data_IF_583066986773
#
_entry.id   IF_583066986773
#
_cell.length_a   1.000
_cell.length_b   1.000
_cell.length_c   1.000
_cell.angle_alpha   90.00
_cell.angle_beta   90.00
_cell.angle_gamma   90.00
#
_symmetry.space_group_name_H-M   'P 1'
#
loop_
_entity.id
_entity.type
_entity.pdbx_description
1 polymer ?
#
# COMPACT_ATOMS: atom_id res chain seq x y z
N UNK A 1 21.12 -18.20 -17.92
CA UNK A 1 20.94 -18.35 -16.19
C UNK A 1 21.67 -19.14 -16.14
N UNK A 2 21.97 -19.00 -14.23
CA UNK A 2 23.31 -19.58 -13.85
C UNK A 2 23.53 -21.25 -14.16
N UNK A 3 24.43 -21.79 -14.75
CA UNK A 3 24.60 -23.65 -14.59
C UNK A 3 25.38 -23.58 -13.56
N UNK A 4 26.01 -22.89 -12.39
CA UNK A 4 26.97 -23.58 -11.46
C UNK A 4 25.36 -23.91 -10.51
N UNK A 5 25.79 -24.63 -9.42
CA UNK A 5 25.62 -24.77 -8.11
C UNK A 5 25.19 -23.46 -7.37
N UNK A 6 24.03 -23.01 -6.70
CA UNK A 6 23.53 -22.00 -6.50
C UNK A 6 24.72 -21.60 -5.01
N UNK A 7 24.84 -22.48 -4.26
CA UNK A 7 26.00 -22.48 -3.33
C UNK A 7 27.65 -22.16 -3.77
N UNK A 8 27.77 -22.09 -4.93
CA UNK A 8 29.18 -22.12 -5.71
C UNK A 8 29.16 -20.48 -6.31
N UNK A 9 28.13 -20.15 -6.73
CA UNK A 9 27.99 -18.91 -7.36
C UNK A 9 28.71 -18.03 -6.51
N UNK A 10 29.42 -16.88 -6.81
CA UNK A 10 29.63 -15.43 -6.23
C UNK A 10 29.22 -14.08 -6.44
N UNK A 11 27.95 -14.33 -5.92
CA UNK A 11 26.78 -13.45 -5.96
C UNK A 11 27.16 -11.76 -6.35
N UNK A 12 28.39 -11.37 -5.49
CA UNK A 12 28.72 -10.14 -5.37
C UNK A 12 29.51 -9.81 -6.82
N UNK A 13 30.51 -10.99 -7.07
CA UNK A 13 30.62 -10.66 -8.59
C UNK A 13 29.22 -10.90 -9.83
N UNK A 14 28.82 -10.82 -9.56
CA UNK A 14 27.15 -10.88 -10.94
C UNK A 14 26.83 -9.72 -10.98
N UNK A 15 27.26 -8.82 -10.28
CA UNK A 15 26.21 -7.80 -10.16
C UNK A 15 26.64 -6.47 -11.02
N UNK A 16 27.66 -6.87 -11.71
CA UNK A 16 27.84 -5.76 -13.33
C UNK A 16 27.52 -6.63 -14.19
N UNK A 17 27.42 -7.91 -14.02
CA UNK A 17 27.44 -8.93 -15.13
C UNK A 17 25.81 -8.86 -15.73
N UNK A 18 26.02 -7.88 -16.73
CA UNK A 18 24.79 -7.84 -17.48
C UNK A 18 25.01 -7.50 -19.05
N UNK A 19 24.03 -8.34 -19.92
CA UNK A 19 24.03 -7.94 -21.26
C UNK A 19 24.33 -7.04 -21.63
N UNK A 20 25.04 -6.23 -22.47
CA UNK A 20 25.23 -4.94 -22.74
C UNK A 20 24.35 -4.58 -23.81
N UNK A 21 23.40 -5.11 -24.06
CA UNK A 21 22.29 -4.71 -24.84
C UNK A 21 20.95 -4.75 -23.97
N UNK A 22 21.34 -4.93 -22.66
CA UNK A 22 20.21 -4.30 -21.98
C UNK A 22 21.02 -3.27 -20.98
N UNK A 23 21.79 -3.02 -20.84
CA UNK A 23 22.51 -2.19 -20.63
C UNK A 23 22.64 -0.33 -21.29
N UNK A 24 21.30 -0.35 -20.99
CA UNK A 24 20.78 1.28 -21.88
C UNK A 24 21.61 2.85 -21.03
N UNK A 25 22.04 2.55 -20.09
CA UNK A 25 22.50 3.58 -18.89
C UNK A 25 23.67 2.70 -18.08
N UNK A 26 25.23 2.68 -18.79
CA UNK A 26 26.31 2.43 -17.74
C UNK A 26 26.89 3.03 -16.52
N UNK A 27 26.86 2.21 -15.40
CA UNK A 27 26.90 2.73 -14.01
C UNK A 27 28.16 3.58 -13.97
N UNK A 28 27.88 4.92 -13.31
CA UNK A 28 28.91 5.90 -13.33
C UNK A 28 30.35 5.37 -12.34
N UNK A 29 31.80 6.05 -12.70
CA UNK A 29 32.32 5.16 -11.60
C UNK A 29 32.11 5.55 -10.00
N UNK A 30 31.34 6.24 -9.98
CA UNK A 30 31.75 6.59 -8.60
C UNK A 30 30.15 5.19 -7.70
N UNK A 31 29.80 5.27 -8.82
CA UNK A 31 28.74 4.04 -7.83
C UNK A 31 29.28 2.82 -8.28
N UNK A 32 30.58 2.02 -9.13
CA UNK A 32 31.30 1.25 -9.21
C UNK A 32 32.37 0.96 -8.11
N UNK A 33 33.01 1.99 -7.50
CA UNK A 33 33.70 2.40 -6.52
C UNK A 33 32.64 2.53 -4.96
N UNK A 34 31.62 2.86 -4.98
CA UNK A 34 30.69 2.41 -3.64
C UNK A 34 30.78 0.84 -3.79
N UNK A 35 30.19 -0.15 -5.19
CA UNK A 35 29.54 -1.22 -4.75
C UNK A 35 31.33 -2.08 -4.32
N UNK A 36 32.87 -1.87 -5.23
CA UNK A 36 33.90 -2.84 -4.68
C UNK A 36 33.98 -2.73 -2.82
N UNK A 37 33.53 -1.24 -1.69
CA UNK A 37 33.51 -0.61 -0.82
C UNK A 37 32.18 -1.75 0.11
N UNK A 38 30.96 -1.91 -0.78
CA UNK A 38 30.04 -2.71 -0.24
C UNK A 38 30.58 -4.39 -0.18
N UNK A 39 31.28 -4.60 -1.31
CA UNK A 39 31.55 -6.00 -1.85
C UNK A 39 32.67 -6.08 -0.85
N UNK A 40 33.68 -5.28 -0.05
CA UNK A 40 35.06 -5.20 0.26
C UNK A 40 34.74 -5.50 1.92
N UNK A 41 32.89 -4.49 2.26
CA UNK A 41 32.69 -4.71 3.58
C UNK A 41 31.89 -6.74 3.68
N UNK A 42 31.02 -7.04 2.76
CA UNK A 42 30.39 -7.98 2.59
C UNK A 42 31.30 -9.41 2.63
N UNK A 43 32.33 -9.07 2.21
CA UNK A 43 33.60 -10.29 2.88
C UNK A 43 34.41 -9.84 3.73
N UNK A 44 34.43 -8.80 4.34
CA UNK A 44 35.01 -8.81 5.67
C UNK A 44 34.65 -8.95 6.92
N UNK A 45 33.24 -8.94 6.47
CA UNK A 45 32.31 -8.77 8.12
C UNK A 45 32.64 -8.37 9.56
N UNK A 46 32.35 -7.53 9.83
CA UNK A 46 32.18 -6.81 11.43
C UNK A 46 31.39 -7.76 12.12
N UNK A 47 31.22 -8.39 13.03
CA UNK A 47 29.98 -9.05 13.30
C UNK A 47 29.25 -8.03 14.34
N UNK A 48 30.06 -7.18 15.11
CA UNK A 48 29.27 -5.70 16.15
C UNK A 48 27.91 -5.29 15.05
N UNK A 49 28.60 -4.64 13.72
CA UNK A 49 27.52 -4.16 12.70
C UNK A 49 26.75 -5.11 12.21
N UNK A 50 27.26 -6.00 11.95
CA UNK A 50 26.08 -6.80 11.09
C UNK A 50 25.20 -7.75 11.95
N UNK A 51 25.34 -7.48 13.44
CA UNK A 51 24.64 -7.38 14.15
C UNK A 51 23.18 -7.03 14.41
N UNK A 52 23.97 -5.07 14.54
CA UNK A 52 22.96 -3.78 14.68
C UNK A 52 22.01 -4.11 13.21
N UNK A 53 23.17 -4.14 12.29
CA UNK A 53 21.97 -4.40 10.95
C UNK A 53 21.05 -5.30 10.79
N UNK A 54 21.34 -6.86 11.39
CA UNK A 54 20.21 -7.41 11.12
C UNK A 54 18.84 -7.41 12.35
N UNK A 55 19.40 -6.52 13.40
CA UNK A 55 18.31 -6.29 14.72
C UNK A 55 17.47 -5.40 13.75
N UNK A 56 18.38 -4.19 13.26
CA UNK A 56 17.29 -3.66 12.92
C UNK A 56 16.44 -3.49 11.81
N UNK A 57 16.85 -4.51 10.83
CA UNK A 57 16.18 -5.38 9.54
C UNK A 57 15.26 -5.64 10.49
N UNK A 58 14.95 -6.40 11.36
CA UNK A 58 13.80 -7.20 12.17
C UNK A 58 12.72 -6.50 12.48
N UNK A 59 13.45 -5.09 13.52
CA UNK A 59 12.77 -4.14 13.72
C UNK A 59 11.94 -3.15 12.87
N UNK A 60 12.66 -3.45 11.44
CA UNK A 60 11.78 -2.57 10.16
C UNK A 60 10.75 -3.69 10.17
N UNK A 61 11.21 -4.69 9.75
CA UNK A 61 10.04 -6.06 9.69
C UNK A 61 9.04 -6.08 10.39
N UNK A 62 9.08 -6.02 11.39
CA UNK A 62 7.99 -5.84 12.61
C UNK A 62 6.95 -4.19 12.44
N UNK A 63 7.59 -3.20 12.13
CA UNK A 63 7.07 -2.39 11.98
C UNK A 63 6.07 -2.13 10.69
N UNK A 64 6.59 -2.72 9.41
CA UNK A 64 6.04 -2.78 8.27
C UNK A 64 4.34 -3.60 8.53
N UNK A 65 4.31 -5.01 9.38
CA UNK A 65 4.01 -6.05 9.75
C UNK A 65 3.03 -5.52 10.78
N UNK A 66 3.15 -4.26 11.57
CA UNK A 66 2.01 -3.74 12.31
C UNK A 66 1.50 -2.47 11.27
N UNK A 67 2.30 -2.04 10.67
CA UNK A 67 1.45 -0.75 9.86
C UNK A 67 0.76 -1.33 8.77
N UNK A 68 0.87 -2.77 8.22
CA UNK A 68 0.04 -2.97 7.15
C UNK A 68 -1.01 -4.16 7.60
N UNK A 69 -1.15 -4.73 8.86
CA UNK A 69 -1.51 -5.63 9.50
C UNK A 69 -0.99 -6.94 8.64
N UNK A 70 0.02 -7.35 8.22
CA UNK A 70 0.91 -8.50 8.17
C UNK A 70 0.51 -8.43 6.25
N UNK A 71 -0.55 -7.57 6.01
CA UNK A 71 -0.75 -7.54 4.55
C UNK A 71 0.71 -7.13 3.35
N UNK A 72 1.36 -5.89 3.76
CA UNK A 72 2.60 -5.66 3.34
C UNK A 72 2.65 -4.87 1.87
N UNK A 73 3.61 -4.36 1.33
CA UNK A 73 3.20 -3.58 0.08
C UNK A 73 2.88 -4.69 -1.13
N UNK A 74 3.60 -5.79 -1.21
CA UNK A 74 3.14 -6.27 -1.97
C UNK A 74 3.89 -7.66 -1.78
N UNK A 75 3.73 -9.49 -3.07
CA UNK A 75 3.67 -10.51 -2.73
C UNK A 75 5.41 -10.59 -2.33
N UNK A 76 6.65 -10.06 -3.09
CA UNK A 76 7.84 -10.34 -2.72
C UNK A 76 8.25 -9.78 -1.17
N UNK A 77 7.97 -8.64 -0.86
CA UNK A 77 8.21 -8.23 0.53
C UNK A 77 7.01 -9.05 1.67
N UNK A 78 5.82 -9.62 1.31
CA UNK A 78 5.27 -10.25 1.96
C UNK A 78 5.71 -11.63 2.10
N UNK A 79 6.31 -12.18 1.33
CA UNK A 79 7.02 -13.67 1.51
C UNK A 79 8.24 -13.23 2.15
N UNK A 80 9.27 -12.93 2.03
CA UNK A 80 10.60 -11.94 2.88
C UNK A 80 10.21 -12.03 4.25
N UNK A 81 9.32 -11.08 4.84
CA UNK A 81 8.25 -10.87 6.15
C UNK A 81 8.49 -12.15 6.82
N UNK A 82 7.58 -12.74 5.99
CA UNK A 82 6.78 -13.95 6.58
C UNK A 82 8.27 -14.95 7.24
N UNK A 83 9.00 -14.68 6.06
CA UNK A 83 10.16 -16.18 6.46
C UNK A 83 10.81 -15.56 7.19
N UNK A 84 11.59 -14.09 7.51
CA UNK A 84 11.94 -13.94 8.71
C UNK A 84 11.08 -14.34 9.53
N UNK A 85 9.86 -13.78 10.04
CA UNK A 85 8.95 -13.88 11.34
C UNK A 85 9.01 -15.59 11.84
N UNK A 86 8.91 -16.47 10.81
CA UNK A 86 9.06 -17.78 10.99
C UNK A 86 10.68 -18.19 11.52
N UNK A 87 11.49 -17.71 11.18
CA UNK A 87 12.98 -17.89 11.49
C UNK A 87 13.04 -17.07 13.01
N UNK A 88 12.59 -15.94 13.06
CA UNK A 88 12.61 -15.54 14.47
C UNK A 88 11.88 -15.58 15.93
N UNK A 89 10.81 -15.55 15.26
CA UNK A 89 9.71 -15.38 16.14
C UNK A 89 8.66 -17.47 16.42
N UNK A 90 9.15 -18.07 15.39
CA UNK A 90 8.76 -19.29 15.56
C UNK A 90 8.04 -19.74 14.57
N UNK A 91 7.24 -20.49 14.04
CA UNK A 91 5.61 -21.33 13.27
C UNK A 91 4.41 -21.29 14.07
N UNK A 92 4.86 -21.31 15.69
CA UNK A 92 3.13 -21.06 16.46
C UNK A 92 3.18 -19.24 16.44
N UNK A 93 4.05 -18.52 16.51
CA UNK A 93 3.52 -17.12 16.51
C UNK A 93 2.82 -17.03 16.33
N UNK A 94 1.99 -15.18 16.63
CA UNK A 94 0.89 -14.72 16.49
C UNK A 94 0.99 -14.19 14.89
N UNK A 95 2.49 -13.52 15.03
CA UNK A 95 2.50 -13.00 13.70
C UNK A 95 2.99 -13.43 12.85
N UNK A 96 3.56 -15.04 12.36
CA UNK A 96 3.73 -15.69 11.32
C UNK A 96 2.15 -16.41 11.14
N UNK A 97 1.33 -16.57 11.75
CA UNK A 97 -0.30 -17.19 11.86
C UNK A 97 -0.64 -16.23 10.96
N UNK A 98 -0.54 -15.03 11.69
CA UNK A 98 -1.37 -13.53 10.56
C UNK A 98 -0.65 -13.66 9.20
N UNK A 99 0.78 -13.78 9.19
CA UNK A 99 1.10 -13.75 7.59
C UNK A 99 0.43 -14.90 7.13
N UNK A 100 0.57 -16.45 7.69
CA UNK A 100 -0.14 -17.28 6.86
C UNK A 100 -1.56 -16.93 6.21
N UNK A 101 -2.35 -16.22 7.19
CA UNK A 101 -3.85 -16.00 6.98
C UNK A 101 -3.98 -15.08 5.64
N UNK A 102 -2.51 -14.01 5.70
CA UNK A 102 -2.84 -12.70 4.53
C UNK A 102 -2.06 -13.03 3.21
N UNK A 103 -1.70 -14.43 3.19
CA UNK A 103 -1.10 -14.47 1.85
C UNK A 103 -1.84 -14.62 1.10
N UNK A 104 -3.36 -14.87 1.08
CA UNK A 104 -4.53 -15.28 -0.24
C UNK A 104 -4.71 -13.73 -0.28
N UNK A 105 -4.39 -12.49 -0.11
CA UNK A 105 -4.60 -11.48 -0.48
C UNK A 105 -3.38 -11.36 -2.34
N UNK A 106 -2.74 -12.33 -2.10
CA UNK A 106 -1.32 -11.96 -3.42
C UNK A 106 -1.76 -13.27 -4.41
N UNK A 107 -2.46 -14.27 -3.62
CA UNK A 107 -2.80 -15.39 -4.64
C UNK A 107 -4.33 -15.55 -5.15
N UNK A 108 -4.16 -15.80 -6.67
CA UNK A 108 -5.59 -16.34 -7.09
C UNK A 108 -5.32 -17.51 -7.97
N UNK A 109 -6.39 -17.93 -8.25
CA UNK A 109 -6.70 -19.58 -9.37
C UNK A 109 -6.87 -19.44 -10.40
N UNK A 110 -6.18 -19.03 -11.52
CA UNK A 110 -6.62 -18.95 -12.71
C UNK A 110 -6.69 -20.29 -13.81
N UNK A 111 -7.02 -20.46 -14.91
CA UNK A 111 -7.34 -21.51 -15.96
C UNK A 111 -5.57 -22.37 -15.91
N UNK A 112 -4.72 -21.64 -15.99
CA UNK A 112 -3.14 -22.22 -16.04
C UNK A 112 -2.80 -22.84 -14.28
N UNK A 113 -3.00 -22.57 -13.27
CA UNK A 113 -3.22 -22.81 -11.97
C UNK A 113 -2.91 -21.34 -11.24
N UNK A 114 -2.59 -21.78 -9.52
CA UNK A 114 -2.07 -21.12 -8.60
C UNK A 114 -0.93 -20.05 -9.58
N UNK A 115 -1.49 -18.73 -9.32
CA UNK A 115 -0.44 -17.30 -9.45
C UNK A 115 -0.45 -16.70 -8.22
N UNK A 116 0.15 -15.94 -8.76
CA UNK A 116 0.49 -14.49 -7.49
C UNK A 116 0.47 -13.51 -8.32
N UNK A 117 -0.40 -12.57 -8.15
CA UNK A 117 -0.35 -11.22 -8.13
C UNK A 117 0.85 -10.55 -8.41
N UNK A 118 1.53 -9.52 -9.21
CA UNK A 118 2.90 -8.56 -8.80
C UNK A 118 2.81 -7.42 -7.82
N UNK A 119 1.65 -7.18 -7.56
CA UNK A 119 0.58 -5.94 -6.51
C UNK A 119 0.08 -6.60 -5.62
N UNK A 120 -0.54 -5.81 -4.64
CA UNK A 120 -1.87 -5.94 -3.41
C UNK A 120 -2.91 -5.74 -5.28
N UNK A 121 -4.04 -5.51 -4.66
CA UNK A 121 -5.20 -5.31 -5.05
C UNK A 121 -5.32 -4.14 -5.69
N UNK A 122 -6.23 -3.45 -6.48
CA UNK A 122 -6.19 -2.05 -6.98
C UNK A 122 -7.60 -1.61 -6.46
N UNK A 123 -8.41 -2.03 -5.32
CA UNK A 123 -9.58 -1.93 -4.79
C UNK A 123 -10.26 -0.43 -5.13
N UNK A 124 -9.59 -0.12 -4.29
CA UNK A 124 -9.44 2.10 -4.22
C UNK A 124 -9.28 2.40 -5.76
N UNK A 125 -8.11 2.38 -6.35
CA UNK A 125 -7.75 2.51 -7.49
C UNK A 125 -9.31 2.59 -8.58
N UNK A 126 -9.54 1.55 -8.97
CA UNK A 126 -10.51 0.95 -10.17
C UNK A 126 -11.59 2.03 -9.32
N UNK A 127 -11.92 1.67 -7.80
CA UNK A 127 -13.23 2.57 -7.71
C UNK A 127 -13.11 3.97 -8.10
N UNK A 128 -12.12 4.58 -7.66
CA UNK A 128 -11.81 5.89 -7.81
C UNK A 128 -12.55 6.24 -9.55
N UNK A 129 -11.66 5.21 -10.50
CA UNK A 129 -12.37 5.87 -11.76
C UNK A 129 -13.48 5.14 -12.05
N UNK A 130 -13.71 4.24 -11.71
CA UNK A 130 -15.06 3.72 -11.58
C UNK A 130 -16.81 4.90 -11.36
N UNK A 131 -16.41 4.92 -10.14
CA UNK A 131 -17.27 6.62 -9.92
C UNK A 131 -17.68 7.91 -10.70
N UNK A 132 -16.36 8.14 -11.24
CA UNK A 132 -16.06 9.02 -12.10
C UNK A 132 -17.05 8.80 -13.18
N UNK A 133 -16.19 7.76 -14.02
CA UNK A 133 -16.84 6.81 -14.84
C UNK A 133 -18.71 6.92 -15.11
N UNK A 134 -19.12 6.57 -13.78
CA UNK A 134 -20.56 6.26 -13.76
C UNK A 134 -21.58 7.99 -13.53
N UNK A 135 -20.63 8.91 -12.68
CA UNK A 135 -21.01 10.17 -13.26
C UNK A 135 -21.20 11.12 -14.31
N UNK A 136 -19.69 11.16 -15.17
CA UNK A 136 -19.61 11.43 -16.10
C UNK A 136 -20.95 10.69 -17.37
N UNK A 137 -20.80 9.74 -17.52
CA UNK A 137 -21.80 8.50 -18.15
C UNK A 137 -23.43 8.99 -17.51
N UNK A 138 -23.79 9.55 -16.90
CA UNK A 138 -24.92 9.63 -16.42
C UNK A 138 -26.12 8.86 -15.76
N UNK A 139 -24.88 7.30 -15.48
CA UNK A 139 -25.68 6.35 -14.71
C UNK A 139 -25.84 6.56 -13.39
N UNK A 140 -24.71 6.95 -12.80
CA UNK A 140 -24.95 7.32 -11.24
C UNK A 140 -25.74 8.02 -10.78
N UNK A 141 -26.72 8.11 -11.47
CA UNK A 141 -27.68 9.52 -11.04
C UNK A 141 -29.85 8.34 -11.55
N UNK A 142 -28.95 7.39 -12.35
CA UNK A 142 -30.10 6.75 -11.95
C UNK A 142 -30.29 5.68 -11.45
N UNK A 143 -31.62 5.27 -10.92
CA UNK A 143 -32.33 4.95 -9.48
C UNK A 143 -31.85 3.30 -9.34
N UNK A 144 -31.08 2.67 -10.18
CA UNK A 144 -30.93 1.52 -10.78
C UNK A 144 -29.06 1.60 -9.76
N UNK A 145 -28.63 2.32 -9.62
CA UNK A 145 -27.29 2.39 -9.63
C UNK A 145 -27.63 3.23 -8.18
N UNK A 146 -28.10 3.61 -7.63
CA UNK A 146 -28.02 4.31 -6.67
C UNK A 146 -28.19 3.44 -4.96
N UNK A 147 -27.99 1.88 -4.64
CA UNK A 147 -27.30 1.29 -4.07
C UNK A 147 -25.76 1.49 -3.88
N UNK A 148 -25.41 1.24 -5.57
CA UNK A 148 -23.49 1.25 -5.81
C UNK A 148 -22.80 2.44 -5.19
N UNK A 149 -23.75 3.79 -5.55
CA UNK A 149 -23.64 4.96 -5.05
C UNK A 149 -23.42 4.98 -3.74
N UNK A 150 -24.19 4.65 -3.13
CA UNK A 150 -24.14 4.79 -1.78
C UNK A 150 -22.76 4.16 -1.38
N UNK A 151 -22.56 2.96 -2.48
CA UNK A 151 -21.54 1.49 -1.63
C UNK A 151 -20.57 2.08 -1.64
N UNK A 152 -20.07 3.27 -2.99
CA UNK A 152 -18.76 2.99 -3.35
C UNK A 152 -18.42 4.78 -2.18
N UNK A 153 -19.28 5.66 -1.75
CA UNK A 153 -18.90 6.43 -0.39
C UNK A 153 -19.01 5.59 0.81
N UNK A 154 -19.26 4.89 1.45
CA UNK A 154 -19.03 3.90 2.34
C UNK A 154 -17.69 3.15 2.10
N UNK A 155 -17.48 2.83 0.77
CA UNK A 155 -15.77 2.64 0.68
C UNK A 155 -15.23 3.49 0.52
N UNK A 156 -14.87 4.46 -0.26
CA UNK A 156 -14.32 5.53 0.20
C UNK A 156 -13.73 5.85 1.52
N UNK A 157 -15.07 6.32 2.30
CA UNK A 157 -14.90 6.28 3.61
C UNK A 157 -13.89 5.58 4.74
N UNK A 158 -14.33 4.24 4.44
CA UNK A 158 -13.50 2.98 5.10
C UNK A 158 -12.34 2.87 5.11
N UNK A 159 -11.91 3.41 3.54
CA UNK A 159 -10.44 3.34 2.77
C UNK A 159 -9.70 4.36 3.17
N UNK A 160 -9.79 5.31 3.49
CA UNK A 160 -9.36 6.89 3.94
C UNK A 160 -8.45 6.01 4.77
N UNK A 161 -7.28 6.51 5.03
CA UNK A 161 -6.40 6.38 6.55
C UNK A 161 -6.52 7.37 6.99
N UNK A 162 -7.11 6.96 8.67
CA UNK A 162 -7.03 7.66 9.52
C UNK A 162 -6.24 8.28 10.11
N UNK A 163 -5.10 7.80 10.75
CA UNK A 163 -3.84 7.74 11.81
C UNK A 163 -2.64 7.69 10.96
N UNK A 164 -1.82 8.45 11.11
CA UNK A 164 -0.45 7.90 10.65
C UNK A 164 0.18 6.44 11.20
N UNK A 165 1.06 6.08 10.05
CA UNK A 165 2.08 5.20 10.53
C UNK A 165 2.77 4.96 11.93
N UNK A 166 2.61 3.68 12.99
CA UNK A 166 3.56 3.64 14.00
C UNK A 166 5.05 4.38 13.84
N UNK A 167 5.76 5.09 14.48
CA UNK A 167 6.99 5.12 14.38
C UNK A 167 7.15 5.82 12.91
N UNK A 168 6.78 6.65 12.04
CA UNK A 168 6.84 6.88 10.30
C UNK A 168 8.14 7.68 10.16
N UNK A 169 8.46 8.24 11.06
CA UNK A 169 9.86 9.06 11.18
C UNK A 169 11.31 8.09 11.23
N UNK A 170 11.15 6.51 12.33
CA UNK A 170 12.30 5.95 12.46
C UNK A 170 11.76 4.47 11.21
N UNK A 171 10.58 4.37 10.66
CA UNK A 171 10.20 3.17 9.62
C UNK A 171 10.45 3.49 8.25
N UNK A 172 11.07 4.71 8.18
CA UNK A 172 11.23 5.30 6.36
C UNK A 172 9.81 5.43 5.69
N UNK A 173 8.92 5.58 6.73
CA UNK A 173 7.57 6.07 6.00
C UNK A 173 6.81 7.70 6.35
N UNK A 174 6.00 8.10 5.59
CA UNK A 174 5.29 9.14 5.54
C UNK A 174 4.36 9.25 6.32
N UNK A 175 4.17 10.48 6.34
CA UNK A 175 2.47 11.10 7.20
C UNK A 175 1.85 10.58 6.05
N UNK A 176 0.27 9.94 6.46
CA UNK A 176 -0.91 9.36 5.43
C UNK A 176 -1.66 9.87 6.15
N UNK A 177 -2.06 10.45 7.26
CA UNK A 177 -3.79 10.51 7.59
C UNK A 177 -4.02 11.36 6.68
N UNK A 178 -5.29 10.78 6.53
CA UNK A 178 -6.42 11.85 5.57
C UNK A 178 -5.91 11.54 4.20
N UNK A 179 -4.98 10.21 3.65
CA UNK A 179 -4.88 10.25 2.04
C UNK A 179 -5.49 8.45 1.71
N UNK A 180 -5.64 8.32 0.77
CA UNK A 180 -5.79 6.74 0.42
C UNK A 180 -4.93 6.38 0.09
N UNK A 181 -4.78 4.85 -0.04
CA UNK A 181 -3.69 3.99 -0.49
C UNK A 181 -4.43 3.39 -1.78
N UNK A 182 -3.01 2.55 -1.85
CA UNK A 182 -4.11 1.71 -3.69
C UNK A 182 -4.73 0.94 -3.57
N UNK A 183 -5.07 0.03 -2.83
CA UNK A 183 -6.10 -0.79 -2.30
C UNK A 183 -6.75 -0.93 -1.89
N UNK A 184 -6.43 -0.99 -0.03
CA UNK A 184 -7.51 -1.61 1.00
C UNK A 184 -6.67 -0.57 2.29
N UNK A 185 -7.43 0.50 3.31
CA UNK A 185 -6.61 0.96 4.41
C UNK A 185 -5.72 0.36 5.14
N UNK A 186 -5.77 -1.21 4.85
CA UNK A 186 -4.78 -1.85 5.32
C UNK A 186 -3.36 -2.08 4.99
N UNK A 187 -3.28 -1.49 3.51
CA UNK A 187 -2.19 -1.47 2.99
C UNK A 187 -1.54 -0.12 3.70
N UNK A 188 -1.95 0.56 4.18
CA UNK A 188 -0.84 1.41 5.00
C UNK A 188 -0.54 2.35 4.32
N UNK A 189 0.08 2.81 2.58
CA UNK A 189 0.77 3.37 1.93
C UNK A 189 0.13 4.27 0.88
N UNK A 190 0.41 5.45 1.47
CA UNK A 190 -0.56 6.72 1.01
C UNK A 190 0.23 6.81 -1.06
N UNK A 191 -0.53 6.42 -2.04
CA UNK A 191 -0.21 7.14 -3.34
C UNK A 191 -0.95 8.29 -3.52
N UNK A 192 -0.35 9.25 -4.36
CA UNK A 192 -0.50 10.36 -4.69
C UNK A 192 -1.79 10.66 -5.35
N UNK A 193 -1.40 9.49 -6.70
CA UNK A 193 -2.50 9.21 -7.54
C UNK A 193 -3.58 8.81 -7.01
N UNK A 194 -4.01 7.87 -6.09
CA UNK A 194 -4.74 7.30 -5.69
C UNK A 194 -5.82 8.48 -4.67
N UNK A 195 -4.63 9.32 -3.59
CA UNK A 195 -5.28 10.45 -3.16
C UNK A 195 -6.03 11.44 -3.93
N UNK A 196 -5.62 11.65 -5.34
CA UNK A 196 -6.23 12.51 -5.91
C UNK A 196 -7.45 12.21 -6.40
N UNK A 197 -7.46 11.15 -6.95
CA UNK A 197 -8.69 10.09 -7.34
C UNK A 197 -9.50 9.58 -6.73
N UNK A 198 -8.98 9.84 -5.64
CA UNK A 198 -10.34 8.95 -4.13
C UNK A 198 -11.53 10.44 -4.29
N UNK A 199 -10.11 11.67 -4.05
CA UNK A 199 -10.62 12.68 -3.31
C UNK A 199 -11.92 13.24 -4.57
N UNK A 200 -11.50 13.14 -6.13
CA UNK A 200 -12.40 13.53 -7.12
C UNK A 200 -13.50 12.74 -7.00
N UNK A 201 -13.27 11.45 -6.95
CA UNK A 201 -14.48 10.78 -7.00
C UNK A 201 -15.71 11.21 -5.71
N UNK A 202 -15.41 11.43 -4.76
CA UNK A 202 -16.09 12.25 -3.66
C UNK A 202 -16.34 13.46 -4.26
N UNK A 203 -15.96 14.41 -4.31
CA UNK A 203 -16.45 15.55 -4.85
C UNK A 203 -17.09 15.63 -5.78
N UNK A 204 -16.92 14.62 -6.71
CA UNK A 204 -18.04 14.67 -8.30
C UNK A 204 -19.24 14.00 -7.31
N UNK A 205 -19.57 12.65 -6.74
CA UNK A 205 -20.52 12.21 -6.29
C UNK A 205 -21.18 13.10 -4.63
N UNK A 206 -20.28 14.12 -4.24
CA UNK A 206 -21.37 15.40 -3.65
C UNK A 206 -21.57 16.73 -4.81
N UNK A 207 -21.12 16.82 -5.38
CA UNK A 207 -22.15 17.70 -6.84
C UNK A 207 -22.73 17.30 -7.41
N UNK A 208 -22.57 15.87 -8.22
CA UNK A 208 -23.79 15.57 -8.87
C UNK A 208 -24.89 14.63 -7.87
N UNK A 209 -24.80 13.69 -7.25
CA UNK A 209 -25.36 12.93 -6.35
C UNK A 209 -26.17 13.28 -5.35
N UNK A 210 -27.10 14.33 -5.13
CA UNK A 210 -27.66 14.74 -3.88
C UNK A 210 -28.24 13.82 -3.32
N UNK A 211 -28.93 12.74 -3.38
CA UNK A 211 -29.53 11.82 -3.05
C UNK A 211 -28.50 10.77 -2.36
N UNK A 212 -27.68 10.42 -2.94
CA UNK A 212 -26.65 9.91 -1.81
C UNK A 212 -26.33 10.64 -0.49
N UNK A 213 -26.11 11.67 -1.09
CA UNK A 213 -25.66 12.18 0.37
C UNK A 213 -26.94 12.28 1.53
N UNK A 214 -28.21 12.75 1.02
CA UNK A 214 -29.17 13.14 2.20
C UNK A 214 -29.29 11.21 2.75
N UNK A 215 -29.08 10.19 1.75
CA UNK A 215 -28.96 8.77 2.64
C UNK A 215 -28.09 8.47 3.12
N UNK A 216 -27.08 8.90 3.38
CA UNK A 216 -26.13 9.17 4.08
C UNK A 216 -26.26 9.54 5.91
N UNK A 217 -26.65 10.67 5.50
CA UNK A 217 -27.03 11.88 6.63
C UNK A 217 -28.01 10.95 7.65
N UNK A 218 -28.84 9.97 6.75
CA UNK A 218 -30.13 9.50 7.22
C UNK A 218 -29.59 8.36 8.32
N UNK A 219 -28.64 7.82 7.67
CA UNK A 219 -28.10 6.69 8.41
C UNK A 219 -27.37 6.62 9.69
N UNK A 220 -26.64 7.81 9.29
CA UNK A 220 -25.77 8.57 10.49
C UNK A 220 -26.33 8.54 11.62
N UNK A 221 -27.50 9.96 11.24
CA UNK A 221 -28.08 10.17 12.15
C UNK A 221 -28.82 9.21 13.19
N UNK A 222 -29.37 8.02 12.78
CA UNK A 222 -30.21 6.91 13.63
C UNK A 222 -29.13 5.92 14.05
N UNK A 223 -27.54 5.93 13.57
CA UNK A 223 -26.46 5.18 14.35
C UNK A 223 -26.20 5.78 15.28
N UNK A 224 -26.37 7.36 15.64
CA UNK A 224 -25.40 7.62 17.12
C UNK A 224 -26.53 8.67 17.75
N UNK A 225 -27.59 8.72 17.66
CA UNK A 225 -28.35 8.88 18.50
C UNK A 225 -28.96 10.52 18.50
N UNK A 226 -28.20 11.53 17.99
CA UNK A 226 -27.87 12.73 17.90
C UNK A 226 -28.36 13.46 16.27
N UNK A 227 -29.91 14.17 16.90
CA UNK A 227 -30.26 15.06 15.62
C UNK A 227 -29.28 15.91 16.12
N UNK A 228 -28.90 16.27 15.43
CA UNK A 228 -27.99 17.87 14.70
C UNK A 228 -27.86 17.93 13.35
N UNK A 229 -28.63 18.71 12.87
CA UNK A 229 -28.84 18.61 11.40
C UNK A 229 -28.15 19.05 10.61
N UNK A 230 -26.63 19.30 10.89
CA UNK A 230 -25.32 19.90 9.97
C UNK A 230 -25.15 18.71 8.74
N UNK A 231 -24.90 19.33 7.77
CA UNK A 231 -24.54 18.69 6.42
C UNK A 231 -23.13 17.97 6.67
N UNK A 232 -23.24 16.82 6.75
CA UNK A 232 -21.68 16.12 6.58
C UNK A 232 -21.10 16.55 5.46
N UNK A 233 -20.55 17.74 5.57
CA UNK A 233 -19.19 18.31 5.11
C UNK A 233 -17.84 16.97 5.32
N UNK A 234 -18.41 16.35 4.29
CA UNK A 234 -16.53 15.53 4.14
C UNK A 234 -15.64 16.50 4.25
N UNK A 235 -15.92 17.01 3.63
CA UNK A 235 -14.90 17.89 2.98
C UNK A 235 -15.45 19.89 3.14
N UNK A 236 -15.34 20.76 3.82
CA UNK A 236 -16.32 21.80 3.81
C UNK A 236 -15.68 22.63 2.65
N UNK A 237 -16.85 22.98 2.12
CA UNK A 237 -16.65 23.88 0.54
C UNK A 237 -15.72 24.70 0.80
N UNK A 238 -14.37 25.00 0.30
CA UNK A 238 -14.05 26.34 0.25
C UNK A 238 -12.58 26.55 0.69
N UNK A 239 -12.21 25.56 1.78
CA UNK A 239 -10.52 25.50 3.05
C UNK A 239 -9.35 24.48 2.25
N UNK A 240 -10.29 23.47 1.77
CA UNK A 240 -9.13 21.93 1.99
C UNK A 240 -8.22 21.70 0.58
N UNK A 241 -8.59 22.26 -0.29
CA UNK A 241 -7.75 21.98 -2.15
C UNK A 241 -6.39 22.75 -1.48
N UNK A 242 -6.63 23.79 -1.06
CA UNK A 242 -5.08 24.80 -1.24
C UNK A 242 -4.49 24.51 0.10
N UNK A 243 -4.70 23.89 0.74
CA UNK A 243 -4.14 23.30 1.80
C UNK A 243 -3.38 22.07 1.90
N UNK A 244 -3.88 21.43 0.82
CA UNK A 244 -2.44 20.23 0.32
C UNK A 244 -2.02 20.45 -0.25
N UNK A 245 -1.66 21.73 -0.86
CA UNK A 245 -0.92 22.25 -2.33
C UNK A 245 0.37 22.60 -1.56
N UNK A 246 0.47 22.92 -0.57
CA UNK A 246 1.38 24.00 0.23
C UNK A 246 2.13 23.06 1.24
N UNK A 247 1.92 21.85 1.40
CA UNK A 247 3.22 20.84 1.95
C UNK A 247 3.83 19.70 1.71
#
# INVERSE_FOLDING_TARGET
MYTQNYYSIDWPAQRSYVNPVDLYTPHSYLLEGLYKIIDTYEQCVIPPLRRAGIRRAYELCVLEDENTDCQDLGPVNKMMNQIVRFHADGPESDAFKRHVARRHDFLWLGREGLMMCGTNGSQLWDLGFTAQALIETGLGMEPEFRESMIKVLEWLDNCQIRENPKHYHTAYRHTTKGAWPFSTKTQGYTVSDCTGEGLKAVLYIQEHVEWVIRSLFFTRSIAHGTLSGAPLNLFPRGDCAMRWMSC
#
